data_IF_668933497001
#
_entry.id   IF_668933497001
#
_cell.length_a   1.000
_cell.length_b   1.000
_cell.length_c   1.000
_cell.angle_alpha   90.00
_cell.angle_beta   90.00
_cell.angle_gamma   90.00
#
_symmetry.space_group_name_H-M   'P 1'
#
loop_
_entity.id
_entity.type
_entity.pdbx_description
1 polymer ?
#
# COMPACT_ATOMS: atom_id res chain seq x y z
N UNK A 1 6.95 -1.73 -29.38
CA UNK A 1 7.88 -1.72 -29.34
C UNK A 1 7.99 -0.70 -27.91
N UNK A 2 7.74 0.69 -28.38
CA UNK A 2 7.39 1.71 -26.83
C UNK A 2 6.68 1.49 -25.87
N UNK A 3 5.84 0.56 -25.85
CA UNK A 3 5.44 0.53 -24.55
C UNK A 3 5.79 -0.50 -23.62
N UNK A 4 6.20 -1.61 -24.99
CA UNK A 4 7.08 -2.84 -24.08
C UNK A 4 8.37 -2.22 -23.50
N UNK A 5 9.05 -1.00 -23.91
CA UNK A 5 10.14 -0.83 -23.27
C UNK A 5 9.35 -0.22 -22.18
N UNK A 6 8.55 0.88 -21.85
CA UNK A 6 8.53 1.86 -21.18
C UNK A 6 7.48 1.05 -19.87
N UNK A 7 7.10 -0.70 -19.99
CA UNK A 7 6.70 -1.02 -18.82
C UNK A 7 7.82 -1.42 -17.99
N UNK A 8 8.84 -2.41 -18.94
CA UNK A 8 10.33 -2.52 -18.54
C UNK A 8 10.97 -1.78 -17.68
N UNK A 9 10.81 -0.45 -18.50
CA UNK A 9 11.81 0.28 -17.49
C UNK A 9 11.05 0.67 -16.15
N UNK A 10 9.55 1.02 -16.56
CA UNK A 10 9.28 1.30 -14.85
C UNK A 10 9.02 -0.19 -14.22
N UNK A 11 9.17 -0.90 -14.22
CA UNK A 11 9.49 -2.52 -13.22
C UNK A 11 10.58 -2.34 -13.19
N UNK A 12 11.80 -2.00 -13.74
CA UNK A 12 12.95 -1.81 -13.25
C UNK A 12 12.77 -1.13 -11.85
N UNK A 13 13.04 0.49 -12.74
CA UNK A 13 12.45 1.46 -12.00
C UNK A 13 11.80 1.16 -10.41
N UNK A 14 10.58 0.50 -10.62
CA UNK A 14 9.91 0.04 -9.06
C UNK A 14 11.17 -1.00 -8.31
N UNK A 15 11.21 -1.67 -9.13
CA UNK A 15 11.91 -2.94 -8.27
C UNK A 15 13.37 -2.05 -7.84
N UNK A 16 13.68 -1.37 -8.52
CA UNK A 16 15.60 -0.30 -7.91
C UNK A 16 15.23 0.91 -6.89
N UNK A 17 14.15 1.18 -6.74
CA UNK A 17 13.37 2.28 -5.74
C UNK A 17 12.66 1.72 -4.42
N UNK A 18 12.28 0.18 -5.32
CA UNK A 18 11.71 -0.12 -3.57
C UNK A 18 12.59 -1.66 -3.17
N UNK A 19 11.77 -2.53 -2.19
CA UNK A 19 12.53 -3.39 -1.72
C UNK A 19 11.81 -4.62 -1.91
N UNK A 20 11.28 -4.61 -3.75
CA UNK A 20 10.93 -5.67 -4.49
C UNK A 20 11.80 -6.39 -4.59
N UNK A 21 13.32 -6.44 -4.74
CA UNK A 21 14.06 -6.84 -5.40
C UNK A 21 14.29 -8.61 -3.42
N UNK A 22 13.63 -7.91 -2.42
CA UNK A 22 13.61 -8.43 -1.45
C UNK A 22 13.11 -10.28 -1.40
N UNK A 23 12.09 -10.29 -2.59
CA UNK A 23 11.26 -11.48 -2.83
C UNK A 23 11.97 -12.48 -3.33
N UNK A 24 13.27 -11.61 -4.44
CA UNK A 24 14.16 -12.66 -5.12
C UNK A 24 15.04 -13.86 -4.01
N UNK A 25 14.95 -13.25 -2.80
CA UNK A 25 15.59 -14.71 -1.61
C UNK A 25 14.59 -14.85 -0.90
N UNK A 26 13.19 -15.67 -1.36
CA UNK A 26 12.62 -16.43 -1.10
C UNK A 26 12.94 -17.46 -0.78
N UNK A 27 14.09 -18.27 -1.98
CA UNK A 27 14.21 -19.32 -1.97
C UNK A 27 15.34 -19.37 -0.90
N UNK A 28 16.17 -18.96 -0.46
CA UNK A 28 17.22 -18.67 0.49
C UNK A 28 16.03 -19.44 2.28
N UNK A 29 15.12 -18.21 2.04
CA UNK A 29 14.33 -18.35 3.32
C UNK A 29 14.15 -19.89 3.25
N UNK A 30 13.65 -20.54 2.15
CA UNK A 30 12.90 -21.93 2.16
C UNK A 30 13.49 -23.02 2.33
N UNK A 31 15.15 -22.87 1.64
CA UNK A 31 16.05 -23.97 2.21
C UNK A 31 16.62 -23.69 3.84
N UNK A 32 16.66 -22.07 4.45
CA UNK A 32 16.72 -22.46 5.74
C UNK A 32 15.76 -22.90 6.21
N UNK A 33 14.58 -22.52 6.50
CA UNK A 33 13.16 -23.31 6.89
C UNK A 33 13.32 -24.52 7.02
N UNK A 34 13.78 -25.36 5.44
CA UNK A 34 13.71 -26.79 5.35
C UNK A 34 15.33 -27.63 5.93
N UNK A 35 16.25 -26.74 6.62
CA UNK A 35 17.56 -27.15 7.15
C UNK A 35 16.84 -27.17 9.11
N UNK A 36 15.99 -26.20 9.73
CA UNK A 36 15.48 -26.57 10.77
C UNK A 36 14.42 -27.39 10.64
N UNK A 37 13.83 -27.68 9.87
CA UNK A 37 12.43 -28.77 9.90
C UNK A 37 12.98 -29.80 9.58
N UNK A 38 14.46 -30.31 9.08
CA UNK A 38 15.33 -31.48 9.41
C UNK A 38 15.50 -31.99 10.47
N UNK A 39 16.51 -30.63 11.10
CA UNK A 39 17.04 -31.10 12.66
C UNK A 39 15.45 -30.69 13.46
N UNK A 40 14.63 -30.19 13.27
CA UNK A 40 13.56 -30.31 14.39
C UNK A 40 12.18 -30.61 13.20
N UNK A 41 11.70 -31.45 13.58
CA UNK A 41 10.50 -32.62 12.69
C UNK A 41 9.20 -31.78 13.28
N UNK A 42 9.37 -31.00 14.67
CA UNK A 42 8.10 -29.98 15.29
C UNK A 42 8.00 -28.87 14.83
N UNK A 43 9.38 -28.06 14.29
CA UNK A 43 9.44 -26.93 13.74
C UNK A 43 8.17 -26.31 13.07
N UNK A 44 7.25 -25.79 13.15
CA UNK A 44 6.55 -24.91 12.29
C UNK A 44 7.29 -23.65 11.43
N UNK A 45 6.55 -23.21 10.28
CA UNK A 45 6.94 -22.24 9.07
C UNK A 45 6.54 -20.82 10.75
N UNK A 46 5.37 -20.70 11.38
CA UNK A 46 5.45 -19.75 12.17
C UNK A 46 6.62 -19.35 13.01
N UNK A 47 6.76 -20.49 13.88
CA UNK A 47 7.69 -20.21 14.69
C UNK A 47 8.91 -20.01 14.04
N UNK A 48 9.86 -20.55 12.92
CA UNK A 48 10.46 -20.20 12.69
C UNK A 48 10.73 -19.03 11.92
N UNK A 49 9.69 -18.08 11.44
CA UNK A 49 9.35 -16.64 11.17
C UNK A 49 9.93 -16.10 12.80
N UNK A 50 9.06 -16.47 13.77
CA UNK A 50 8.94 -15.71 14.81
C UNK A 50 10.79 -16.20 15.89
N UNK A 51 11.32 -16.76 15.62
CA UNK A 51 12.91 -17.11 15.62
C UNK A 51 13.74 -15.77 15.14
N UNK A 52 13.46 -16.11 13.89
CA UNK A 52 14.16 -14.93 13.03
C UNK A 52 13.89 -13.54 13.00
N UNK A 53 13.04 -13.09 12.85
CA UNK A 53 12.05 -12.07 12.68
C UNK A 53 11.76 -11.03 14.02
N UNK A 54 11.67 -12.04 14.59
CA UNK A 54 10.83 -11.25 16.18
C UNK A 54 11.75 -11.04 17.08
N UNK A 55 12.76 -11.72 17.17
CA UNK A 55 13.59 -11.60 17.89
C UNK A 55 15.24 -12.53 17.97
N UNK A 56 16.02 -11.95 16.76
CA UNK A 56 16.73 -12.75 16.16
C UNK A 56 18.27 -12.20 16.88
N UNK A 57 18.48 -13.75 17.32
CA UNK A 57 19.62 -13.74 17.83
C UNK A 57 21.16 -13.96 17.12
N UNK A 58 22.26 -13.36 17.28
CA UNK A 58 23.29 -13.68 16.80
C UNK A 58 23.86 -15.20 17.37
N UNK A 59 23.87 -15.80 16.78
CA UNK A 59 24.32 -17.65 16.85
C UNK A 59 25.19 -17.46 15.69
N UNK A 60 25.27 -18.89 15.44
CA UNK A 60 26.21 -19.81 14.48
C UNK A 60 25.39 -19.50 13.14
N UNK A 61 23.97 -19.21 13.28
CA UNK A 61 23.30 -19.19 11.59
C UNK A 61 23.16 -17.42 11.10
N UNK A 62 24.13 -16.81 12.11
CA UNK A 62 23.99 -15.19 12.09
C UNK A 62 24.17 -15.06 10.18
N UNK A 63 25.10 -15.47 9.99
CA UNK A 63 25.27 -15.16 8.58
C UNK A 63 24.29 -15.82 7.07
N UNK A 64 23.54 -17.17 8.00
CA UNK A 64 23.13 -16.75 6.68
C UNK A 64 21.52 -16.31 7.37
N UNK A 65 21.03 -16.28 8.68
CA UNK A 65 20.11 -15.47 8.81
C UNK A 65 19.86 -13.66 8.10
N UNK A 66 21.35 -13.50 7.76
CA UNK A 66 21.59 -12.17 6.90
C UNK A 66 21.11 -12.06 5.32
N UNK A 67 21.05 -13.40 4.87
CA UNK A 67 20.62 -13.39 3.82
C UNK A 67 19.03 -13.67 3.74
N UNK A 68 18.42 -13.80 4.87
CA UNK A 68 17.14 -13.87 4.71
C UNK A 68 16.11 -12.29 4.01
N UNK A 69 15.06 -12.91 3.55
CA UNK A 69 14.36 -11.32 2.89
C UNK A 69 14.15 -10.58 4.12
N UNK A 70 14.00 -9.50 3.46
CA UNK A 70 13.73 -8.28 4.80
C UNK A 70 14.66 -8.22 6.22
N UNK A 71 15.98 -9.12 6.39
CA UNK A 71 16.20 -8.79 7.50
C UNK A 71 17.34 -7.66 7.30
N UNK A 72 18.14 -7.81 6.36
CA UNK A 72 18.67 -6.29 6.09
C UNK A 72 18.70 -5.76 4.85
N UNK A 73 18.55 -4.68 4.84
CA UNK A 73 17.67 -3.66 3.55
C UNK A 73 19.14 -3.02 3.24
N UNK A 74 19.18 -2.48 1.52
CA UNK A 74 20.24 -1.97 0.93
C UNK A 74 19.36 -0.76 0.83
N UNK A 75 20.28 0.46 0.87
CA UNK A 75 19.87 1.61 0.18
C UNK A 75 18.93 2.11 -0.78
N UNK A 76 17.78 2.16 -0.84
CA UNK A 76 16.93 2.31 -2.40
C UNK A 76 17.58 3.59 -3.05
N UNK A 77 17.68 3.56 -4.47
CA UNK A 77 18.50 4.08 -5.30
C UNK A 77 17.53 5.81 -5.06
N UNK A 78 18.38 6.56 -4.63
CA UNK A 78 17.78 7.66 -3.94
C UNK A 78 18.52 8.74 -5.55
N UNK A 79 17.60 9.13 -6.29
CA UNK A 79 17.69 10.27 -7.40
C UNK A 79 17.38 11.24 -6.90
N UNK A 80 18.21 12.36 -6.55
CA UNK A 80 18.34 14.09 -6.18
C UNK A 80 17.95 14.78 -7.64
N UNK A 81 17.14 15.39 -8.44
CA UNK A 81 17.26 16.58 -9.47
C UNK A 81 17.36 17.75 -9.06
N UNK A 82 18.56 18.50 -9.32
CA UNK A 82 18.46 19.51 -8.69
C UNK A 82 17.98 20.81 -10.23
N UNK A 83 16.84 21.45 -10.08
CA UNK A 83 16.13 22.02 -10.76
C UNK A 83 17.15 23.49 -11.42
N UNK A 84 17.65 23.67 -12.43
CA UNK A 84 18.79 24.82 -12.80
C UNK A 84 18.11 26.25 -11.83
N UNK A 85 18.96 27.29 -11.68
CA UNK A 85 18.62 28.78 -11.28
C UNK A 85 17.74 29.18 -12.99
N UNK A 86 16.56 28.77 -13.37
CA UNK A 86 15.67 29.19 -14.24
C UNK A 86 14.67 28.64 -14.48
N UNK A 87 14.18 27.54 -13.81
CA UNK A 87 12.91 26.67 -13.82
C UNK A 87 11.70 27.61 -14.10
N UNK A 88 11.72 28.77 -14.65
CA UNK A 88 10.31 28.88 -14.79
C UNK A 88 9.16 28.23 -14.82
N UNK A 89 8.12 27.62 -14.05
CA UNK A 89 6.98 26.63 -14.27
C UNK A 89 5.68 28.19 -14.59
N UNK A 90 5.51 28.10 -16.13
CA UNK A 90 4.27 29.29 -16.55
C UNK A 90 3.13 28.21 -16.64
N UNK A 91 2.42 28.21 -15.02
CA UNK A 91 1.05 27.59 -15.48
C UNK A 91 0.46 28.72 -16.15
N UNK A 92 0.25 28.14 -17.99
CA UNK A 92 -0.88 28.47 -18.92
C UNK A 92 -2.39 28.71 -18.01
N UNK A 93 -2.70 29.48 -17.25
CA UNK A 93 -4.17 29.71 -16.85
C UNK A 93 -5.34 29.66 -18.05
N UNK A 94 -5.17 28.17 -18.44
CA UNK A 94 -6.15 28.13 -19.31
C UNK A 94 -7.56 27.96 -18.68
N UNK A 95 -8.14 29.32 -19.18
CA UNK A 95 -9.16 29.80 -18.34
C UNK A 95 -10.06 28.78 -18.62
N UNK A 96 -10.40 28.15 -17.18
CA UNK A 96 -11.41 26.89 -17.76
C UNK A 96 -12.83 27.47 -18.19
N UNK A 97 -12.85 27.01 -19.42
CA UNK A 97 -14.14 27.58 -19.71
C UNK A 97 -15.70 26.77 -19.17
N UNK A 98 -16.07 27.78 -18.31
CA UNK A 98 -16.67 27.78 -17.04
C UNK A 98 -17.76 27.28 -17.68
N UNK A 99 -17.89 26.02 -17.71
CA UNK A 99 -19.42 24.80 -18.39
C UNK A 99 -20.24 26.03 -17.52
N UNK A 100 -20.93 26.39 -18.31
CA UNK A 100 -22.64 27.14 -17.60
C UNK A 100 -23.29 25.70 -17.39
N UNK A 101 -22.86 25.45 -16.12
CA UNK A 101 -23.80 24.44 -15.23
C UNK A 101 -25.12 24.86 -15.38
N UNK A 102 -25.90 24.53 -16.36
CA UNK A 102 -27.34 24.52 -16.30
C UNK A 102 -27.70 24.06 -15.15
N UNK A 103 -27.98 25.32 -14.51
CA UNK A 103 -29.03 24.60 -13.09
C UNK A 103 -29.91 23.62 -13.44
N UNK A 104 -29.68 22.75 -12.87
CA UNK A 104 -30.82 21.80 -12.84
C UNK A 104 -31.89 21.97 -12.26
N UNK A 105 -33.03 22.18 -12.90
CA UNK A 105 -34.16 22.72 -12.81
C UNK A 105 -34.78 22.19 -11.75
N UNK A 106 -34.38 22.46 -10.12
CA UNK A 106 -35.21 22.39 -8.87
C UNK A 106 -36.72 22.19 -9.17
N UNK A 107 -37.23 21.02 -9.55
CA UNK A 107 -39.23 20.82 -9.97
C UNK A 107 -39.61 21.59 -8.59
N UNK A 108 -40.43 22.69 -8.93
CA UNK A 108 -40.84 23.18 -7.90
C UNK A 108 -41.37 22.21 -6.66
N UNK A 109 -40.94 22.39 -5.56
CA UNK A 109 -41.02 21.88 -4.15
C UNK A 109 -42.28 21.59 -3.65
N UNK A 110 -43.20 21.07 -4.51
CA UNK A 110 -45.20 20.96 -4.49
C UNK A 110 -45.24 19.37 -3.93
N UNK A 111 -44.33 18.59 -3.50
CA UNK A 111 -44.70 17.47 -3.14
C UNK A 111 -44.26 17.53 -1.29
N UNK A 112 -45.54 18.02 -0.82
CA UNK A 112 -46.04 17.89 0.35
C UNK A 112 -45.72 16.68 1.20
N UNK A 113 -44.98 16.02 1.52
CA UNK A 113 -44.91 14.44 2.61
C UNK A 113 -45.59 14.22 3.66
N UNK A 114 -47.08 14.01 2.93
CA UNK A 114 -48.14 13.72 4.05
C UNK A 114 -47.59 12.29 4.26
N UNK A 115 -47.28 11.46 4.04
CA UNK A 115 -47.02 10.14 3.64
C UNK A 115 -46.77 8.88 4.82
N UNK A 116 -45.55 10.31 5.30
CA UNK A 116 -44.58 9.23 5.87
C UNK A 116 -44.40 9.31 7.23
N UNK A 117 -45.95 9.96 7.95
CA UNK A 117 -46.03 9.81 9.58
C UNK A 117 -45.79 8.57 9.96
N UNK A 118 -46.49 7.35 9.46
CA UNK A 118 -46.55 6.29 10.67
C UNK A 118 -45.43 5.50 10.02
N UNK A 119 -44.40 5.84 9.52
CA UNK A 119 -42.75 4.99 9.13
C UNK A 119 -41.82 5.32 10.13
N UNK A 120 -41.58 5.92 10.82
CA UNK A 120 -40.14 6.70 11.11
C UNK A 120 -40.67 5.95 12.61
N UNK A 121 -39.88 5.58 12.90
CA UNK A 121 -39.65 4.93 14.49
C UNK A 121 -39.37 5.82 15.66
N UNK A 122 -40.30 5.97 16.56
CA UNK A 122 -39.93 6.57 17.77
C UNK A 122 -39.33 6.25 18.79
N UNK A 123 -38.77 6.15 19.63
CA UNK A 123 -38.45 5.64 20.82
C UNK A 123 -39.81 5.60 21.79
N UNK A 124 -40.02 4.82 22.45
CA UNK A 124 -41.33 4.57 23.66
C UNK A 124 -40.72 5.47 24.83
N UNK A 125 -42.00 6.79 24.86
CA UNK A 125 -42.17 7.63 25.95
C UNK A 125 -42.37 7.28 27.28
N UNK A 126 -41.19 7.26 28.23
CA UNK A 126 -41.47 6.97 29.27
C UNK A 126 -42.72 7.78 29.97
N UNK A 127 -43.77 6.83 30.45
CA UNK A 127 -44.60 8.03 31.65
C UNK A 127 -44.03 7.24 32.87
N UNK A 128 -43.80 9.09 33.45
CA UNK A 128 -43.98 9.46 35.23
C UNK A 128 -45.39 9.92 35.45
N UNK A 129 -46.02 9.31 36.11
CA UNK A 129 -47.03 9.98 36.86
C UNK A 129 -46.76 9.72 38.28
#
# INVERSE_FOLDING_TARGET
MKKLISILLLSLYFVSTTELYQFLKIPDLIEHYCEHKALNPEMTFTAFFKTHYDHPVKDKDYRKDQKLPFVVHAAPLALVFTLEQGFRFEIKNTSFRQLKSHKILSGEETFFNEGFRSSVWEPPRSVFA
#
